data_IF_528494256618
#
_entry.id   IF_528494256618
#
_cell.length_a   1.000
_cell.length_b   1.000
_cell.length_c   1.000
_cell.angle_alpha   90.00
_cell.angle_beta   90.00
_cell.angle_gamma   90.00
#
_symmetry.space_group_name_H-M   'P 1'
#
loop_
_entity.id
_entity.type
_entity.pdbx_description
1 polymer ?
#
# COMPACT_ATOMS: atom_id res chain seq x y z
N UNK A 1 1.26 31.39 15.33
CA UNK A 1 1.02 31.48 14.02
C UNK A 1 0.85 30.18 13.35
N UNK A 2 0.44 30.12 13.24
CA UNK A 2 -0.24 28.62 11.86
C UNK A 2 0.39 28.33 11.22
N UNK A 3 1.28 27.75 10.56
CA UNK A 3 1.90 27.49 9.39
C UNK A 3 1.10 26.70 8.56
N UNK A 4 0.62 27.56 7.77
CA UNK A 4 -0.21 26.74 6.69
C UNK A 4 0.67 26.56 5.52
N UNK A 5 1.44 25.26 5.65
CA UNK A 5 1.86 24.33 4.59
C UNK A 5 0.66 24.31 3.20
N UNK A 6 1.69 24.99 2.37
CA UNK A 6 0.68 24.88 1.28
C UNK A 6 0.36 23.01 0.90
N UNK A 7 -0.77 22.76 0.98
CA UNK A 7 -1.38 21.70 0.73
C UNK A 7 -1.22 21.24 -1.01
N UNK A 8 -0.04 21.56 -1.26
CA UNK A 8 0.19 20.33 -2.70
C UNK A 8 -0.06 18.58 -1.74
N UNK A 9 -1.38 18.69 -1.65
CA UNK A 9 -1.80 17.58 -1.29
C UNK A 9 -2.26 17.09 -3.03
N UNK A 10 -1.23 16.87 -3.66
CA UNK A 10 -1.43 15.17 -4.63
C UNK A 10 -2.12 14.20 -3.68
N UNK A 11 -3.41 13.96 -3.57
CA UNK A 11 -3.54 12.58 -3.56
C UNK A 11 -2.87 10.85 -3.29
N UNK A 12 -1.97 10.47 -2.51
CA UNK A 12 -0.84 9.43 -3.07
C UNK A 12 -1.54 8.44 -2.85
N UNK A 13 -1.61 7.13 -3.38
CA UNK A 13 -1.73 5.87 -2.71
C UNK A 13 -0.40 5.53 -2.71
N UNK A 14 -0.08 4.93 -1.37
CA UNK A 14 1.17 4.11 -1.26
C UNK A 14 1.06 2.95 -0.59
N UNK A 15 2.32 1.95 -0.71
CA UNK A 15 1.99 0.68 -0.58
C UNK A 15 3.44 0.62 0.16
N UNK A 16 3.41 -0.63 1.16
CA UNK A 16 3.89 -0.91 2.46
C UNK A 16 3.78 -2.57 2.22
N UNK A 17 5.40 -2.76 3.02
CA UNK A 17 5.57 -4.16 3.06
C UNK A 17 5.59 -4.33 4.43
N UNK A 18 4.78 -5.10 4.89
CA UNK A 18 4.40 -5.68 6.24
C UNK A 18 5.56 -6.93 6.43
N UNK A 19 6.95 -7.21 6.72
CA UNK A 19 7.22 -8.38 6.42
C UNK A 19 6.33 -9.43 7.46
N UNK A 20 6.67 -10.84 7.54
CA UNK A 20 6.17 -11.84 8.19
C UNK A 20 7.18 -12.22 9.45
N UNK A 21 5.92 -11.83 10.65
CA UNK A 21 6.66 -12.40 12.55
C UNK A 21 6.07 -13.77 12.57
N UNK A 22 6.47 -13.75 13.75
CA UNK A 22 6.08 -15.25 14.29
C UNK A 22 4.80 -15.20 14.97
N UNK A 23 3.85 -14.21 14.13
CA UNK A 23 2.41 -13.67 14.87
C UNK A 23 1.30 -13.37 13.57
N UNK A 24 2.16 -13.15 12.75
CA UNK A 24 1.73 -12.54 11.68
C UNK A 24 1.86 -12.77 10.26
N UNK A 25 1.16 -13.06 9.17
CA UNK A 25 2.17 -13.86 7.82
C UNK A 25 2.45 -11.82 7.11
N UNK A 26 3.05 -12.34 6.46
CA UNK A 26 3.57 -11.28 5.69
C UNK A 26 2.53 -10.19 4.81
N UNK A 27 2.37 -9.08 4.53
CA UNK A 27 1.10 -8.55 4.00
C UNK A 27 1.43 -7.13 3.49
N UNK A 28 0.28 -6.93 1.99
CA UNK A 28 0.85 -5.38 2.01
C UNK A 28 0.14 -4.61 2.28
N UNK A 29 0.31 -3.30 2.64
CA UNK A 29 -0.56 -2.28 3.15
C UNK A 29 -0.57 -1.49 2.43
N UNK A 30 -1.71 -1.08 2.22
CA UNK A 30 -2.09 0.10 0.95
C UNK A 30 -2.60 1.34 1.86
N UNK A 31 -2.25 2.46 1.49
CA UNK A 31 -2.61 3.76 2.46
C UNK A 31 -3.09 4.87 1.41
N UNK A 32 -4.69 4.65 0.63
CA UNK A 32 -4.82 5.77 0.46
C UNK A 32 -4.88 7.46 0.94
N UNK A 33 -5.08 8.35 0.15
CA UNK A 33 -4.98 9.56 0.63
C UNK A 33 -3.79 10.06 1.57
N UNK A 34 -2.69 9.14 1.65
CA UNK A 34 -1.24 9.03 2.11
C UNK A 34 -0.86 10.26 2.77
N UNK A 35 -0.31 10.88 3.44
CA UNK A 35 0.16 12.23 3.97
C UNK A 35 1.65 11.96 4.39
N UNK A 36 1.77 10.90 4.33
CA UNK A 36 3.46 10.72 4.83
C UNK A 36 3.65 9.57 3.82
N UNK A 37 5.10 9.15 3.68
CA UNK A 37 5.91 7.97 2.81
C UNK A 37 6.35 7.00 3.56
N UNK A 38 6.24 7.22 4.66
CA UNK A 38 6.40 6.00 5.74
C UNK A 38 5.19 5.75 6.85
N UNK A 39 4.77 4.81 7.40
CA UNK A 39 3.74 4.62 8.29
C UNK A 39 4.06 3.98 10.02
N UNK A 40 3.57 3.91 10.82
CA UNK A 40 4.00 3.19 12.00
C UNK A 40 2.79 2.45 12.12
N UNK A 41 3.14 1.27 12.31
CA UNK A 41 2.21 -0.23 12.25
C UNK A 41 2.65 -0.35 13.81
N UNK A 42 1.57 -0.53 14.75
CA UNK A 42 2.14 -1.06 15.91
C UNK A 42 1.98 -2.59 16.10
N UNK A 43 2.89 -3.05 16.50
CA UNK A 43 2.71 -4.54 16.89
C UNK A 43 3.35 -4.86 18.28
N UNK A 44 3.00 -5.98 18.70
CA UNK A 44 3.11 -6.54 20.28
C UNK A 44 4.26 -6.45 20.86
N UNK A 45 5.63 -6.53 19.71
CA UNK A 45 7.14 -6.41 20.64
C UNK A 45 7.54 -4.77 20.44
N UNK A 46 7.04 -3.83 19.33
CA UNK A 46 7.45 -3.13 19.29
C UNK A 46 7.15 -1.99 17.99
N UNK A 47 6.68 -0.90 17.77
CA UNK A 47 6.29 -0.36 16.94
C UNK A 47 6.98 0.21 15.60
N UNK A 48 6.54 -0.50 14.69
CA UNK A 48 7.30 -1.04 13.40
C UNK A 48 6.86 -0.07 12.45
N UNK A 49 8.20 0.80 11.68
CA UNK A 49 8.49 2.37 10.63
C UNK A 49 8.43 1.17 9.57
N UNK A 50 7.46 1.47 8.90
CA UNK A 50 7.69 1.33 7.55
C UNK A 50 7.46 2.13 6.15
N UNK A 51 8.68 2.27 4.90
CA UNK A 51 8.65 2.98 4.66
C UNK A 51 7.68 2.65 2.91
N UNK A 52 7.42 3.01 2.02
CA UNK A 52 6.45 2.99 1.18
C UNK A 52 7.39 2.85 -0.41
N UNK A 53 7.38 1.18 -0.91
CA UNK A 53 7.77 0.58 -1.65
C UNK A 53 7.47 0.85 -3.17
N UNK A 54 6.40 1.37 -2.89
CA UNK A 54 5.49 2.02 -4.30
C UNK A 54 4.71 2.89 -3.96
N UNK A 55 4.75 4.07 -5.01
CA UNK A 55 3.77 5.36 -4.97
C UNK A 55 3.20 5.34 -6.04
N UNK A 56 1.99 6.01 -6.29
CA UNK A 56 1.05 6.46 -7.07
C UNK A 56 -0.05 7.75 -7.12
N UNK A 57 -0.02 8.05 -8.03
CA UNK A 57 -1.21 9.84 -7.90
C UNK A 57 -2.69 8.17 -7.81
N UNK A 58 -3.65 8.85 -6.73
CA UNK A 58 -5.06 8.46 -6.76
C UNK A 58 -5.64 8.47 -8.31
N UNK A 59 -6.54 7.34 -8.80
CA UNK A 59 -7.09 7.29 -10.06
C UNK A 59 -8.49 8.38 -9.85
N UNK A 60 -8.99 8.66 -10.41
CA UNK A 60 -10.22 9.43 -10.33
C UNK A 60 -10.77 8.97 -9.42
N UNK A 61 -11.58 7.37 -9.29
CA UNK A 61 -12.69 6.58 -9.02
C UNK A 61 -11.95 6.59 -7.45
N UNK A 62 -10.81 6.79 -7.19
CA UNK A 62 -10.29 6.37 -5.75
C UNK A 62 -10.59 8.09 -5.06
N UNK A 63 -10.48 8.54 -5.67
CA UNK A 63 -10.45 9.88 -5.27
C UNK A 63 -12.05 10.51 -5.06
N UNK A 64 -13.04 9.38 -6.29
CA UNK A 64 -14.30 9.49 -5.74
C UNK A 64 -14.90 9.20 -4.76
N UNK A 65 -14.28 7.73 -4.72
CA UNK A 65 -14.57 6.74 -3.42
C UNK A 65 -14.36 7.45 -2.08
N UNK A 66 -13.42 7.89 -2.08
CA UNK A 66 -12.49 7.85 -0.50
C UNK A 66 -12.46 9.59 -0.31
N UNK A 67 -13.14 10.39 -0.97
CA UNK A 67 -12.87 11.69 -0.84
C UNK A 67 -12.00 12.86 0.02
N UNK A 68 -11.23 12.31 -0.02
CA UNK A 68 -9.50 12.76 0.68
C UNK A 68 -9.84 12.53 2.27
N UNK A 69 -10.51 11.23 2.59
CA UNK A 69 -10.29 10.96 4.05
C UNK A 69 -9.17 9.29 3.61
N UNK A 70 -8.21 9.57 4.94
CA UNK A 70 -7.15 8.14 4.58
C UNK A 70 -7.71 6.96 5.14
N UNK A 71 -7.73 6.18 3.68
CA UNK A 71 -8.00 4.63 3.95
C UNK A 71 -6.82 3.62 3.92
N UNK A 72 -7.04 2.74 5.17
CA UNK A 72 -5.67 1.78 4.85
C UNK A 72 -7.05 0.51 4.22
N UNK A 73 -5.75 -0.32 3.56
CA UNK A 73 -6.18 -1.72 2.89
C UNK A 73 -5.11 -2.90 3.22
N UNK A 74 -5.16 -3.84 3.76
CA UNK A 74 -4.44 -4.53 4.08
C UNK A 74 -4.76 -5.91 2.95
N UNK A 75 -3.82 -6.33 2.15
CA UNK A 75 -3.81 -7.50 1.59
C UNK A 75 -2.71 -8.46 1.88
N UNK A 76 -3.20 -9.60 2.24
CA UNK A 76 -2.30 -10.57 3.00
C UNK A 76 -1.61 -11.80 1.15
N UNK A 77 -2.48 -11.18 0.14
CA UNK A 77 -1.77 -12.05 -0.89
C UNK A 77 -1.90 -11.31 -1.83
N UNK A 78 -0.84 -11.57 -3.25
CA UNK A 78 -0.55 -10.71 -4.25
C UNK A 78 -1.88 -10.47 -5.39
N UNK A 79 -2.63 -11.94 -5.19
CA UNK A 79 -3.90 -12.07 -5.55
C UNK A 79 -4.95 -11.74 -5.81
N UNK A 80 -5.00 -11.45 -4.25
CA UNK A 80 -5.81 -10.25 -3.96
C UNK A 80 -5.87 -9.16 -3.56
N UNK A 81 -4.57 -8.54 -4.08
CA UNK A 81 -4.43 -7.02 -4.12
C UNK A 81 -4.62 -6.26 -5.68
N UNK A 82 -3.79 -7.75 -7.14
CA UNK A 82 -4.38 -7.86 -8.17
C UNK A 82 -5.52 -7.59 -8.27
N UNK A 83 -6.73 -8.40 -7.83
CA UNK A 83 -8.08 -8.43 -8.09
C UNK A 83 -8.67 -7.28 -7.58
N UNK A 84 -8.35 -6.81 -6.25
CA UNK A 84 -8.53 -5.41 -5.98
C UNK A 84 -8.29 -4.37 -6.77
N UNK A 85 -7.21 -4.04 -7.61
CA UNK A 85 -6.77 -3.12 -8.33
C UNK A 85 -7.56 -3.36 -9.95
N UNK A 86 -7.60 -4.50 -10.23
CA UNK A 86 -8.41 -4.72 -11.60
C UNK A 86 -9.42 -4.32 -11.29
N UNK A 87 -10.51 -4.43 -9.98
CA UNK A 87 -11.67 -4.39 -9.80
C UNK A 87 -12.16 -2.54 -10.03
N UNK A 88 -10.97 -1.86 -9.39
CA UNK A 88 -11.39 -0.22 -9.77
C UNK A 88 -10.64 -0.32 -10.94
N UNK A 89 -9.92 -1.02 -11.70
CA UNK A 89 -9.56 -0.18 -12.95
C UNK A 89 -8.09 0.21 -13.11
N UNK A 90 -7.33 -0.45 -12.40
CA UNK A 90 -6.14 0.17 -12.55
C UNK A 90 -4.99 0.15 -13.83
N UNK A 91 -4.10 1.09 -13.92
CA UNK A 91 -3.73 1.45 -15.76
C UNK A 91 -2.78 0.30 -15.46
N UNK A 92 -2.62 -0.54 -16.39
CA UNK A 92 -1.77 -1.77 -16.79
C UNK A 92 -0.49 -1.80 -16.04
N UNK A 93 0.21 -0.60 -16.36
CA UNK A 93 1.49 0.35 -16.42
C UNK A 93 1.75 0.26 -14.19
N UNK A 94 0.60 0.51 -13.79
CA UNK A 94 0.81 0.49 -12.40
C UNK A 94 0.76 -1.28 -11.85
N UNK A 95 -0.30 -2.17 -12.68
CA UNK A 95 -0.04 -3.41 -12.10
C UNK A 95 0.86 -4.08 -12.62
N UNK A 96 1.61 -3.43 -13.32
CA UNK A 96 2.93 -4.31 -13.98
C UNK A 96 4.40 -3.87 -13.01
N UNK A 97 4.27 -2.81 -12.40
CA UNK A 97 5.21 -2.56 -11.59
C UNK A 97 5.24 -3.03 -10.10
N UNK A 98 3.47 -3.51 -9.58
CA UNK A 98 3.13 -4.19 -8.23
C UNK A 98 4.05 -5.41 -8.58
N UNK A 99 3.81 -6.35 -10.01
CA UNK A 99 3.89 -7.22 -10.31
C UNK A 99 5.82 -7.48 -10.74
N UNK A 100 6.25 -6.35 -10.70
CA UNK A 100 7.57 -6.72 -10.45
C UNK A 100 7.94 -6.74 -8.75
N UNK A 101 7.82 -5.89 -8.27
CA UNK A 101 7.43 -6.08 -6.44
C UNK A 101 7.60 -7.58 -6.43
N UNK A 102 6.65 -8.30 -6.60
CA UNK A 102 6.22 -9.47 -6.03
C UNK A 102 7.15 -10.24 -6.46
N UNK A 103 7.80 -10.26 -7.61
CA UNK A 103 9.31 -11.29 -8.13
C UNK A 103 10.63 -10.50 -7.37
N UNK A 104 10.67 -9.73 -6.17
CA UNK A 104 11.80 -9.76 -5.77
C UNK A 104 11.80 -10.80 -4.65
N UNK A 105 13.00 -10.69 -4.10
CA UNK A 105 13.06 -11.67 -2.44
C UNK A 105 12.50 -11.15 -1.50
N UNK A 106 12.66 -9.35 -1.73
CA UNK A 106 12.21 -9.11 -0.46
C UNK A 106 11.23 -8.73 0.02
N UNK A 107 10.12 -9.19 -1.17
CA UNK A 107 8.42 -9.05 -0.99
C UNK A 107 7.46 -9.94 -1.13
N UNK A 108 7.78 -10.85 -0.21
CA UNK A 108 7.44 -12.31 -0.18
C UNK A 108 6.03 -12.80 0.67
N UNK A 109 4.88 -12.80 -0.05
CA UNK A 109 3.67 -13.03 0.79
C UNK A 109 3.20 -14.26 0.42
N UNK A 110 2.46 -14.96 1.33
CA UNK A 110 2.11 -16.00 1.87
C UNK A 110 1.02 -16.43 0.43
N UNK A 111 1.04 -17.99 0.29
CA UNK A 111 0.80 -18.46 -0.87
C UNK A 111 1.73 -18.63 -2.22
N UNK A 112 2.79 -18.19 -1.89
CA UNK A 112 3.50 -18.51 -3.43
C UNK A 112 4.63 -19.86 -3.42
N UNK A 113 4.38 -20.75 -2.01
CA UNK A 113 4.99 -22.05 -1.89
C UNK A 113 4.02 -23.17 -2.41
N UNK A 114 3.27 -22.89 -3.24
CA UNK A 114 2.19 -23.87 -3.48
C UNK A 114 2.11 -23.98 -4.92
N UNK A 115 2.78 -24.02 -6.01
CA UNK A 115 2.59 -24.32 -7.07
C UNK A 115 4.00 -25.59 -7.94
#
# INVERSE_FOLDING_TARGET
MFTVHPKSSQAYVRYFYFPASKERPAEVIEVLNSPSETIVVPTREEDLELEAFFERPLSDREAAVYQSDETWKLFASWEELLQDHQGVGLGKEAIEQLTAFRNSPNYTLQGELAA
#
